data_IF_866648647397
#
_entry.id   IF_866648647397
#
_cell.length_a   1.000
_cell.length_b   1.000
_cell.length_c   1.000
_cell.angle_alpha   90.00
_cell.angle_beta   90.00
_cell.angle_gamma   90.00
#
_symmetry.space_group_name_H-M   'P 1'
#
loop_
_entity.id
_entity.type
_entity.pdbx_description
1 polymer ?
#
# COMPACT_ATOMS: atom_id res chain seq x y z
N UNK A 1 -6.33 19.45 13.01
CA UNK A 1 -6.55 18.36 11.98
C UNK A 1 -7.50 18.40 10.96
N UNK A 2 -7.20 18.77 9.45
CA UNK A 2 -8.13 18.45 8.31
C UNK A 2 -8.74 16.53 8.50
N UNK A 3 -10.26 16.54 8.08
CA UNK A 3 -11.00 14.88 7.92
C UNK A 3 -9.47 14.04 6.91
N UNK A 4 -9.15 14.46 6.38
CA UNK A 4 -8.07 13.83 5.30
C UNK A 4 -6.99 13.83 5.73
N UNK A 5 -6.41 14.28 6.61
CA UNK A 5 -5.15 14.46 7.35
C UNK A 5 -5.64 13.07 8.42
N UNK A 6 -6.56 13.31 8.89
CA UNK A 6 -6.86 12.21 10.08
C UNK A 6 -7.30 10.98 9.48
N UNK A 7 -7.66 10.38 8.11
CA UNK A 7 -8.02 9.42 7.45
C UNK A 7 -6.74 8.80 6.63
N UNK A 8 -5.77 9.97 6.63
CA UNK A 8 -4.52 9.60 5.95
C UNK A 8 -3.46 9.13 7.46
N UNK A 9 -3.43 9.91 8.35
CA UNK A 9 -2.71 9.15 9.82
C UNK A 9 -3.46 7.91 9.62
N UNK A 10 -4.40 7.60 9.90
CA UNK A 10 -5.04 6.18 10.51
C UNK A 10 -4.68 5.32 9.48
N UNK A 11 -4.50 5.12 7.98
CA UNK A 11 -4.36 4.68 6.85
C UNK A 11 -2.35 4.25 7.45
N UNK A 12 -2.34 5.31 7.24
CA UNK A 12 -0.24 4.87 8.16
C UNK A 12 -0.33 4.69 9.31
N UNK A 13 -0.94 4.72 10.15
CA UNK A 13 -1.46 3.83 11.39
C UNK A 13 -1.45 2.35 10.84
N UNK A 14 -2.36 1.95 10.28
CA UNK A 14 -3.09 0.64 10.19
C UNK A 14 -1.46 -0.27 9.29
N UNK A 15 -0.95 0.94 8.22
CA UNK A 15 0.44 0.13 8.07
C UNK A 15 1.16 -0.18 9.12
N UNK A 16 1.68 0.95 9.85
CA UNK A 16 2.26 0.90 10.71
C UNK A 16 2.24 -0.74 12.08
N UNK A 17 0.86 -0.13 12.67
CA UNK A 17 0.29 -1.72 13.22
C UNK A 17 0.54 -3.12 12.61
N UNK A 18 0.27 -3.22 11.16
CA UNK A 18 0.40 -4.22 10.48
C UNK A 18 2.11 -4.50 10.48
N UNK A 19 2.77 -3.74 10.06
CA UNK A 19 4.32 -4.10 10.24
C UNK A 19 4.71 -4.67 11.64
N UNK A 20 4.58 -4.03 12.64
CA UNK A 20 4.98 -3.83 14.09
C UNK A 20 4.50 -5.34 14.39
N UNK A 21 3.49 -5.85 14.00
CA UNK A 21 2.20 -7.24 14.17
C UNK A 21 3.54 -8.77 13.72
N UNK A 22 4.20 -7.95 12.41
CA UNK A 22 4.51 -8.70 11.62
C UNK A 22 5.82 -9.26 11.94
N UNK A 23 6.49 -8.06 12.31
CA UNK A 23 8.26 -7.95 13.22
C UNK A 23 8.00 -8.69 14.50
N UNK A 24 6.71 -8.65 15.84
CA UNK A 24 6.41 -9.28 16.54
C UNK A 24 6.75 -10.79 16.31
N UNK A 25 5.69 -11.10 14.96
CA UNK A 25 5.10 -12.55 14.85
C UNK A 25 6.83 -13.23 14.48
N UNK A 26 7.78 -12.38 14.22
CA UNK A 26 8.67 -12.77 13.12
C UNK A 26 9.12 -13.01 13.87
N UNK A 27 10.11 -12.49 14.53
CA UNK A 27 11.03 -12.48 15.72
C UNK A 27 10.33 -13.49 16.72
N UNK A 28 9.57 -13.77 16.84
CA UNK A 28 9.23 -14.47 17.99
C UNK A 28 8.60 -16.16 17.69
N UNK A 29 9.04 -15.99 16.18
CA UNK A 29 8.84 -18.05 15.56
C UNK A 29 9.96 -18.41 15.85
N UNK A 30 10.30 -19.42 16.49
CA UNK A 30 11.24 -20.38 16.33
C UNK A 30 11.30 -21.11 14.80
N UNK A 31 10.10 -21.38 14.36
CA UNK A 31 10.36 -22.42 13.17
C UNK A 31 10.46 -21.52 12.14
N UNK A 32 11.94 -21.76 10.85
CA UNK A 32 12.31 -20.89 10.14
C UNK A 32 10.81 -21.36 8.86
N UNK A 33 10.41 -22.42 8.84
CA UNK A 33 9.20 -22.90 7.81
C UNK A 33 7.95 -21.53 8.13
N UNK A 34 7.61 -21.65 9.60
CA UNK A 34 6.44 -20.75 9.33
C UNK A 34 6.72 -19.00 9.62
N UNK A 35 7.91 -19.04 9.22
CA UNK A 35 8.57 -17.40 9.26
C UNK A 35 8.26 -16.78 7.42
N UNK A 36 8.32 -17.91 7.08
CA UNK A 36 8.10 -17.47 5.54
C UNK A 36 6.45 -17.45 5.36
N UNK A 37 5.83 -18.21 5.93
CA UNK A 37 4.31 -17.74 5.38
C UNK A 37 3.74 -16.39 6.26
N UNK A 38 4.28 -16.00 7.67
CA UNK A 38 4.33 -15.28 7.92
C UNK A 38 4.47 -13.77 6.70
N UNK A 39 5.45 -13.54 6.58
CA UNK A 39 5.77 -12.62 5.43
C UNK A 39 4.73 -12.80 4.42
N UNK A 40 4.68 -13.83 3.90
CA UNK A 40 3.75 -13.98 2.64
C UNK A 40 2.14 -13.33 2.82
N UNK A 41 2.00 -14.33 3.63
CA UNK A 41 0.54 -13.57 4.94
C UNK A 41 0.68 -12.00 4.60
N UNK A 42 1.64 -11.53 4.97
CA UNK A 42 1.87 -10.13 5.41
C UNK A 42 1.29 -9.17 3.73
N UNK A 43 2.71 -9.83 3.52
CA UNK A 43 2.36 -9.23 2.17
C UNK A 43 1.12 -9.54 0.99
N UNK A 44 0.52 -10.69 1.23
CA UNK A 44 -1.10 -10.33 0.36
C UNK A 44 -1.88 -9.68 1.19
N UNK A 45 -1.86 -9.14 2.63
CA UNK A 45 -2.52 -8.10 3.12
C UNK A 45 -2.35 -7.36 2.39
N UNK A 46 -1.02 -6.48 2.29
CA UNK A 46 -0.57 -5.57 2.14
C UNK A 46 -1.04 -5.06 0.62
N UNK A 47 -0.90 -5.98 -0.05
CA UNK A 47 -1.42 -6.12 -1.46
C UNK A 47 -3.01 -5.77 -1.74
N UNK A 48 -3.61 -6.78 -1.14
CA UNK A 48 -4.96 -6.31 -1.10
C UNK A 48 -5.95 -5.17 -0.79
N UNK A 49 -4.78 -4.37 0.74
CA UNK A 49 -4.94 -3.49 0.44
C UNK A 49 -4.90 -2.10 -0.13
N UNK A 50 -3.44 -2.17 -0.72
CA UNK A 50 -3.25 -1.15 -1.54
C UNK A 50 -3.64 -1.66 -3.46
N UNK A 51 -4.48 -2.95 -3.40
CA UNK A 51 -5.07 -2.66 -4.45
C UNK A 51 -6.12 -2.05 -5.85
N UNK A 52 -5.60 -1.64 -6.58
CA UNK A 52 -4.96 -2.56 -7.52
C UNK A 52 -3.25 -1.93 -7.59
N UNK A 53 -2.92 -0.84 -6.82
CA UNK A 53 -1.93 -0.05 -7.61
C UNK A 53 -0.66 -0.76 -6.49
N UNK A 54 -1.15 -1.63 -6.03
CA UNK A 54 -0.17 -2.35 -4.93
C UNK A 54 0.64 -3.10 -5.71
N UNK A 55 0.15 -3.84 -6.81
CA UNK A 55 0.63 -4.73 -7.61
C UNK A 55 1.65 -4.43 -8.12
N UNK A 56 1.75 -3.32 -9.17
CA UNK A 56 2.46 -2.42 -9.69
C UNK A 56 4.17 -2.08 -9.26
N UNK A 57 3.45 -1.23 -7.71
CA UNK A 57 4.54 -0.82 -7.20
C UNK A 57 5.67 -1.82 -6.52
N UNK A 58 4.89 -2.64 -5.46
CA UNK A 58 5.63 -3.86 -5.38
C UNK A 58 6.23 -4.11 -6.28
N UNK A 59 6.15 -4.65 -7.57
CA UNK A 59 7.08 -5.21 -9.02
C UNK A 59 7.99 -4.21 -9.15
N UNK A 60 7.75 -2.87 -9.38
CA UNK A 60 8.64 -1.90 -9.59
C UNK A 60 10.00 -2.06 -8.57
N UNK A 61 9.08 -1.86 -7.48
CA UNK A 61 10.29 -1.75 -5.74
C UNK A 61 11.21 -2.93 -5.81
N UNK A 62 10.88 -4.44 -6.42
CA UNK A 62 11.87 -5.33 -6.26
C UNK A 62 12.26 -5.62 -7.25
N UNK A 63 12.06 -4.93 -8.67
CA UNK A 63 13.07 -4.82 -9.57
C UNK A 63 14.18 -3.90 -9.46
N UNK A 64 13.74 -2.93 -8.58
CA UNK A 64 14.95 -1.83 -8.58
C UNK A 64 16.03 -2.63 -7.08
N UNK A 65 15.44 -3.08 -6.34
CA UNK A 65 15.73 -3.67 -5.05
C UNK A 65 17.14 -4.73 -5.79
N UNK A 66 16.45 -5.75 -6.72
CA UNK A 66 17.17 -6.36 -7.50
C UNK A 66 18.59 -5.82 -8.25
N UNK A 67 18.38 -4.73 -9.19
CA UNK A 67 18.80 -3.49 -9.75
C UNK A 67 20.52 -3.68 -8.50
N UNK A 68 20.07 -2.75 -7.70
CA UNK A 68 21.00 -2.47 -6.80
C UNK A 68 21.76 -3.66 -6.10
N UNK A 69 21.19 -5.08 -6.06
CA UNK A 69 21.89 -6.37 -5.56
C UNK A 69 21.29 -6.19 -3.95
N UNK A 70 20.51 -5.67 -3.56
CA UNK A 70 19.92 -5.67 -2.40
C UNK A 70 18.70 -7.01 -1.65
N UNK A 71 19.75 -8.14 -1.13
CA UNK A 71 18.89 -9.03 -0.82
C UNK A 71 18.01 -8.94 0.40
N UNK A 72 16.78 -8.56 -0.08
CA UNK A 72 15.57 -8.02 0.90
C UNK A 72 15.14 -9.16 1.06
N UNK A 73 15.58 -10.03 2.64
CA UNK A 73 14.76 -11.08 3.16
C UNK A 73 14.37 -10.70 4.79
N UNK A 74 14.02 -11.58 5.31
CA UNK A 74 13.19 -11.32 6.80
C UNK A 74 12.46 -9.68 6.77
N UNK A 75 12.40 -8.92 8.00
CA UNK A 75 11.73 -8.03 8.50
C UNK A 75 11.85 -6.96 7.47
N UNK A 76 13.16 -6.53 6.89
CA UNK A 76 13.71 -5.65 5.57
C UNK A 76 12.64 -5.89 4.59
N UNK A 77 11.94 -7.00 4.58
CA UNK A 77 11.33 -7.67 2.89
C UNK A 77 9.80 -6.80 3.56
N UNK A 78 8.87 -7.37 4.29
CA UNK A 78 8.08 -6.47 5.37
C UNK A 78 7.72 -4.98 5.09
N UNK A 79 8.91 -4.28 6.02
CA UNK A 79 9.35 -2.93 5.84
C UNK A 79 9.38 -2.70 4.44
N UNK A 80 9.65 -2.65 3.53
CA UNK A 80 9.80 -2.24 2.17
C UNK A 80 8.29 -2.39 1.22
N UNK A 81 7.81 -3.84 1.62
CA UNK A 81 6.31 -4.00 1.38
C UNK A 81 5.64 -3.10 1.96
N UNK A 82 5.44 -3.05 3.04
CA UNK A 82 4.70 -2.20 3.68
C UNK A 82 4.82 -0.43 3.33
N UNK A 83 6.11 0.31 3.04
CA UNK A 83 6.45 0.92 2.32
C UNK A 83 5.60 1.35 1.23
N UNK A 84 5.96 0.23 0.26
CA UNK A 84 5.58 0.83 -0.82
C UNK A 84 4.05 0.23 -1.18
N UNK A 85 2.94 -0.90 -0.27
CA UNK A 85 1.95 -0.74 -0.72
C UNK A 85 0.98 0.23 0.38
N UNK A 86 2.18 0.62 0.85
CA UNK A 86 1.54 2.33 2.05
C UNK A 86 1.38 2.98 1.39
N UNK A 87 2.23 3.75 0.48
CA UNK A 87 2.75 4.73 -0.19
C UNK A 87 2.01 4.78 -1.66
N UNK A 88 1.60 3.19 -2.20
CA UNK A 88 0.62 3.20 -3.26
C UNK A 88 -0.54 3.18 -3.18
N UNK A 89 -1.48 3.02 -1.85
CA UNK A 89 -2.38 2.80 -1.51
C UNK A 89 -2.98 4.29 -0.98
N UNK A 90 -1.63 5.03 -0.19
CA UNK A 90 -2.26 6.37 -0.06
C UNK A 90 -2.57 7.40 -0.74
N UNK A 91 -2.11 7.28 -2.30
CA UNK A 91 -2.21 7.60 -3.73
C UNK A 91 -3.81 7.68 -4.04
N UNK A 92 -3.29 6.07 -4.11
CA UNK A 92 -4.94 5.48 -4.97
C UNK A 92 -6.07 6.06 -3.83
N UNK A 93 -6.11 5.32 -2.46
CA UNK A 93 -7.61 6.29 -1.60
C UNK A 93 -7.59 7.45 -1.41
N UNK A 94 -6.42 8.24 -1.12
CA UNK A 94 -6.74 9.63 -1.18
C UNK A 94 -5.98 10.66 -1.97
N UNK A 95 -5.35 10.08 -3.11
CA UNK A 95 -5.19 11.32 -4.34
C UNK A 95 -6.14 11.00 -5.68
N UNK A 96 -5.73 9.87 -6.04
CA UNK A 96 -6.44 9.89 -7.55
C UNK A 96 -8.31 9.19 -7.64
N UNK A 97 -8.52 8.32 -6.18
CA UNK A 97 -10.09 8.28 -6.33
C UNK A 97 -10.51 9.40 -6.12
N UNK A 98 -10.07 10.47 -5.52
CA UNK A 98 -10.83 11.82 -5.09
C UNK A 98 -10.87 12.62 -6.59
N UNK A 99 -10.04 12.78 -7.24
CA UNK A 99 -9.26 13.18 -8.41
C UNK A 99 -10.09 12.72 -9.47
N UNK A 100 -10.41 10.94 -9.64
CA UNK A 100 -11.33 11.04 -11.24
C UNK A 100 -12.52 11.14 -10.69
N UNK A 101 -12.93 11.07 -8.90
CA UNK A 101 -14.43 11.61 -8.31
C UNK A 101 -14.40 12.99 -9.17
N UNK A 102 -13.86 14.13 -9.08
CA UNK A 102 -14.12 15.74 -9.54
C UNK A 102 -14.02 15.47 -10.83
N UNK A 103 -13.11 14.99 -11.76
CA UNK A 103 -13.08 14.94 -13.27
C UNK A 103 -14.55 14.01 -13.95
N UNK A 104 -14.88 13.18 -12.98
CA UNK A 104 -16.46 12.10 -13.62
C UNK A 104 -17.19 13.04 -13.44
N UNK A 105 -17.78 14.27 -12.07
CA UNK A 105 -18.32 14.90 -12.25
C UNK A 105 -18.25 15.90 -12.58
N UNK A 106 -17.20 16.84 -13.24
CA UNK A 106 -17.31 17.69 -14.01
C UNK A 106 -17.78 17.39 -15.72
N UNK A 107 -17.21 16.14 -15.80
CA UNK A 107 -17.80 15.95 -17.45
C UNK A 107 -19.36 15.50 -17.23
N UNK A 108 -20.18 14.99 -16.25
CA UNK A 108 -22.05 15.06 -15.80
C UNK A 108 -22.08 16.09 -16.15
N UNK A 109 -21.54 17.50 -15.52
CA UNK A 109 -22.23 18.46 -15.27
C UNK A 109 -21.84 19.37 -16.70
N UNK A 110 -21.25 19.25 -17.36
CA UNK A 110 -20.59 19.68 -18.64
C UNK A 110 -21.70 19.03 -19.73
N UNK A 111 -22.29 17.88 -19.57
CA UNK A 111 -23.19 16.76 -20.49
C UNK A 111 -24.78 17.69 -20.45
N UNK A 112 -24.90 18.58 -19.48
CA UNK A 112 -26.64 19.44 -19.26
C UNK A 112 -26.64 20.66 -20.01
N UNK A 113 -25.65 21.33 -20.27
CA UNK A 113 -25.38 22.45 -21.16
C UNK A 113 -26.24 22.02 -22.41
N UNK A 114 -27.45 23.18 -22.40
CA UNK A 114 -28.11 23.16 -23.90
C UNK A 114 -27.29 23.64 -25.18
N UNK A 115 -27.20 22.95 -25.76
CA UNK A 115 -26.80 22.86 -26.86
C UNK A 115 -27.64 24.10 -27.47
N UNK A 116 -26.99 25.30 -27.41
CA UNK A 116 -27.53 26.51 -28.44
C UNK A 116 -27.64 26.64 -29.48
#
# INVERSE_FOLDING_TARGET
MTKKQVLALLWFGVVAVLLIRTALLYVNQPDKSLQGEILLGHGLVMLALAAPLGWPAVFVAGTVAGWFGVAVAGVLDAALISLTCGVAGYLQWFVLLPWLWRKWKARRAGSHAPSV
#
